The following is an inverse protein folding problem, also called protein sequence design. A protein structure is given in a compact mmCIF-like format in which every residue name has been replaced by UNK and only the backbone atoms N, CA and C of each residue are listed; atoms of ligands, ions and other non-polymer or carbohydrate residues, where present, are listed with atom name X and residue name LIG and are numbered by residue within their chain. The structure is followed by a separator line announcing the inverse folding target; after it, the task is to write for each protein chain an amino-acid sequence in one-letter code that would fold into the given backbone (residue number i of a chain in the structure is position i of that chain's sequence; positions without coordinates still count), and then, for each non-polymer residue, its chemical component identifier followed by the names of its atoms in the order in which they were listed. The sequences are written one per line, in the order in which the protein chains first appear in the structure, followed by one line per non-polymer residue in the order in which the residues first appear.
data_IF_353093801899
#
_entry.id   IF_353093801899
#
_cell.length_a   1.000
_cell.length_b   1.000
_cell.length_c   1.000
_cell.angle_alpha   90.00
_cell.angle_beta   90.00
_cell.angle_gamma   90.00
#
_symmetry.space_group_name_H-M   'P 1'
#
loop_
_entity.id
_entity.type
_entity.pdbx_description
1 polymer ?
#
# COMPACT_ATOMS: atom_id res chain seq x y z
N UNK A 1 1.53 -19.20 -7.15
CA UNK A 1 2.22 -18.20 -6.79
C UNK A 1 1.28 -17.80 -5.57
N UNK A 2 2.47 -18.05 -4.11
CA UNK A 2 1.49 -17.27 -3.24
C UNK A 2 1.47 -15.52 -3.07
N UNK A 3 0.31 -15.15 -2.29
CA UNK A 3 0.73 -14.29 -2.15
C UNK A 3 0.18 -13.92 -0.59
N UNK A 4 1.06 -12.79 -0.36
CA UNK A 4 0.90 -12.96 1.80
C UNK A 4 0.44 -11.10 1.70
N UNK A 5 -0.95 -11.03 2.50
CA UNK A 5 -0.88 -9.46 3.07
C UNK A 5 -0.82 -9.94 4.26
N UNK A 6 0.00 -8.51 4.47
CA UNK A 6 0.92 -8.18 6.25
C UNK A 6 0.69 -6.11 6.03
N UNK A 7 0.33 -6.07 7.25
CA UNK A 7 0.58 -4.93 7.84
C UNK A 7 1.88 -4.69 8.37
N UNK A 8 2.09 -3.42 7.49
CA UNK A 8 4.15 -2.88 7.87
C UNK A 8 4.22 -1.72 7.99
N UNK A 9 4.80 -1.29 8.77
CA UNK A 9 5.84 -0.13 8.91
C UNK A 9 6.88 0.56 8.55
N UNK A 10 7.29 -0.83 7.69
CA UNK A 10 8.76 -0.87 6.56
C UNK A 10 8.09 -0.51 5.30
N UNK A 11 7.90 1.03 4.76
CA UNK A 11 6.79 1.29 4.07
C UNK A 11 8.07 0.96 2.69
N UNK A 12 7.21 0.67 1.53
CA UNK A 12 7.88 0.42 0.04
C UNK A 12 7.40 1.76 -1.03
N UNK A 13 7.65 2.54 -0.31
CA UNK A 13 7.91 4.02 -1.16
C UNK A 13 8.51 3.58 -2.52
N UNK A 14 8.84 2.65 -3.18
CA UNK A 14 9.10 2.92 -4.23
C UNK A 14 7.67 2.61 -5.03
N UNK A 15 6.55 1.54 -4.26
CA UNK A 15 5.34 1.69 -4.60
C UNK A 15 4.49 2.45 -4.35
N UNK A 16 4.77 3.31 -3.07
CA UNK A 16 3.59 3.77 -2.85
C UNK A 16 4.00 5.45 -3.73
N UNK A 17 5.03 5.85 -4.27
CA UNK A 17 4.89 7.18 -5.15
C UNK A 17 4.62 6.53 -6.55
N UNK A 18 4.56 5.20 -7.14
CA UNK A 18 4.25 4.95 -8.27
C UNK A 18 2.61 5.78 -8.31
N UNK A 19 1.75 5.57 -7.27
CA UNK A 19 0.32 6.56 -6.76
C UNK A 19 0.57 7.64 -6.72
N UNK A 20 1.19 8.24 -5.78
CA UNK A 20 1.05 9.37 -5.41
C UNK A 20 2.75 9.99 -5.34
N UNK A 21 3.49 10.96 -6.74
CA UNK A 21 4.47 11.02 -6.43
C UNK A 21 5.25 11.72 -5.08
N UNK A 22 4.04 12.58 -4.45
CA UNK A 22 4.28 13.98 -4.08
C UNK A 22 4.81 12.64 -2.08
N UNK A 23 6.07 12.86 -1.76
CA UNK A 23 6.57 11.96 -1.11
C UNK A 23 6.14 13.04 0.46
N UNK A 24 6.33 14.00 0.82
CA UNK A 24 5.57 14.99 1.45
C UNK A 24 4.11 14.68 2.05
N UNK A 25 3.15 14.52 0.95
CA UNK A 25 1.77 14.20 1.23
C UNK A 25 2.02 12.55 1.83
N UNK A 26 2.64 11.45 0.85
CA UNK A 26 2.42 10.15 1.32
C UNK A 26 2.79 10.25 3.00
N UNK A 27 4.21 11.03 3.32
CA UNK A 27 4.47 10.68 4.56
C UNK A 27 3.51 11.28 6.00
N UNK A 28 2.98 12.36 5.06
CA UNK A 28 1.90 12.85 6.36
C UNK A 28 0.51 12.09 6.13
N UNK A 29 0.24 11.24 5.01
CA UNK A 29 -1.07 10.35 5.70
C UNK A 29 -0.68 8.84 6.28
N UNK A 30 0.60 8.93 5.97
CA UNK A 30 1.17 7.60 6.55
C UNK A 30 1.23 7.49 8.21
N UNK A 31 1.59 8.51 8.52
CA UNK A 31 1.62 8.63 10.55
C UNK A 31 0.21 8.51 11.02
N UNK A 32 -1.30 8.22 10.39
CA UNK A 32 -2.45 7.93 10.57
C UNK A 32 -3.26 7.06 9.59
N UNK A 33 -2.94 6.40 9.07
CA UNK A 33 -3.29 5.55 8.44
C UNK A 33 -2.69 3.73 8.26
N UNK A 34 -3.13 2.76 8.11
CA UNK A 34 -2.40 1.95 7.93
C UNK A 34 -2.08 1.26 6.63
N UNK A 35 -0.75 0.67 6.89
CA UNK A 35 -0.54 0.24 5.61
C UNK A 35 -0.09 -0.96 5.37
N UNK A 36 -0.59 -1.38 4.44
CA UNK A 36 -0.57 -3.28 4.20
C UNK A 36 0.43 -3.62 2.53
N UNK A 37 1.07 -4.44 2.52
CA UNK A 37 1.72 -4.99 1.55
C UNK A 37 1.65 -6.24 1.20
N UNK A 38 1.38 -6.22 -0.33
CA UNK A 38 1.32 -7.57 -0.66
C UNK A 38 3.09 -8.13 -0.87
N UNK A 39 3.34 -9.34 -0.56
CA UNK A 39 4.33 -9.84 -0.54
C UNK A 39 4.11 -11.49 -1.77
N UNK A 40 5.31 -11.49 -2.47
CA UNK A 40 5.17 -12.36 -3.43
C UNK A 40 6.51 -12.97 -3.08
N UNK A 41 7.17 -14.39 -2.56
CA UNK A 41 8.30 -14.53 -2.59
C UNK A 41 9.13 -13.81 -1.54
N UNK A 42 8.58 -13.14 -0.25
CA UNK A 42 9.75 -12.10 0.81
C UNK A 42 9.67 -10.78 -0.19
N UNK A 43 8.44 -10.61 -1.62
CA UNK A 43 9.19 -8.86 -2.26
C UNK A 43 7.97 -8.50 -2.41
N UNK A 44 8.07 -7.30 -1.61
CA UNK A 44 6.42 -6.25 -2.09
C UNK A 44 5.87 -6.00 -3.31
N UNK A 45 4.84 -6.67 -3.88
CA UNK A 45 4.44 -6.54 -4.83
C UNK A 45 3.60 -5.55 -5.44
N UNK A 46 2.66 -4.85 -4.20
CA UNK A 46 1.55 -3.97 -3.92
C UNK A 46 1.67 -3.57 -2.79
N UNK A 47 0.97 -2.57 -2.72
CA UNK A 47 0.74 -1.51 -1.34
C UNK A 47 -0.75 -0.79 -0.85
N UNK A 48 -1.22 -0.92 0.08
CA UNK A 48 -2.78 0.07 0.19
C UNK A 48 -2.50 0.61 1.33
N UNK A 49 -2.58 1.74 1.47
CA UNK A 49 -2.83 2.72 2.82
C UNK A 49 -4.34 3.00 2.68
N UNK A 50 -4.80 2.65 4.22
CA UNK A 50 -6.10 2.69 4.51
C UNK A 50 -6.24 3.58 5.88
N UNK A 51 -6.95 4.63 5.77
CA UNK A 51 -7.15 5.55 6.81
C UNK A 51 -8.56 4.99 7.10
N UNK A 52 -8.90 4.78 8.62
CA UNK A 52 -10.10 4.57 9.62
C UNK A 52 -10.55 5.86 9.83
N UNK A 53 -11.92 6.19 9.42
CA UNK A 53 -12.20 7.68 9.50
C UNK A 53 -13.72 7.66 10.35
N UNK A 54 -14.14 6.51 10.41
CA UNK A 54 -15.36 5.75 11.33
C UNK A 54 -15.30 4.65 11.92
N UNK A 55 -16.00 4.37 12.91
CA UNK A 55 -16.42 2.82 13.37
C UNK A 55 -16.34 2.06 12.30
N UNK A 56 -18.08 2.39 10.85
CA UNK A 56 -17.86 1.87 9.95
C UNK A 56 -17.25 2.45 8.84
N UNK A 57 -16.28 3.29 8.53
CA UNK A 57 -15.67 3.71 7.77
C UNK A 57 -14.48 4.24 7.24
N UNK A 58 -13.96 3.48 6.20
CA UNK A 58 -12.31 3.77 6.04
C UNK A 58 -12.48 4.35 4.50
N UNK A 59 -11.23 5.12 4.24
CA UNK A 59 -10.92 5.69 2.92
C UNK A 59 -9.49 4.91 2.80
N UNK A 60 -9.24 4.57 1.35
CA UNK A 60 -8.15 4.11 0.81
C UNK A 60 -7.52 5.45 0.34
N UNK A 61 -6.53 5.63 0.49
CA UNK A 61 -5.20 6.82 0.26
C UNK A 61 -4.28 6.92 -0.16
N UNK A 62 -4.13 5.75 -0.96
CA UNK A 62 -2.79 5.21 -2.35
C UNK A 62 -3.29 3.25 -2.29
N UNK A 63 -3.19 3.00 -3.23
CA UNK A 63 -3.22 1.60 -3.73
C UNK A 63 -2.58 1.66 -5.03
N UNK A 64 -1.23 1.15 -4.67
CA UNK A 64 -0.14 0.38 -6.14
C UNK A 64 0.26 -1.07 -6.13
N UNK A 65 -0.03 -1.39 -6.82
CA UNK A 65 0.62 -2.76 -7.45
C UNK A 65 1.80 -2.64 -8.58
N UNK A 66 2.71 -3.44 -8.43
CA UNK A 66 3.85 -3.36 -9.70
C UNK A 66 3.59 -3.94 -10.81
N UNK A 67 4.14 -3.23 -11.46
CA UNK A 67 3.47 -3.52 -12.92
C UNK A 67 3.40 -4.81 -13.54
N UNK A 68 4.19 -5.66 -13.26
CA UNK A 68 4.49 -6.91 -13.58
C UNK A 68 3.34 -7.81 -12.75
N UNK A 69 2.54 -7.34 -11.45
CA UNK A 69 1.95 -7.86 -11.42
C UNK A 69 0.27 -7.47 -11.53
N UNK A 70 -0.02 -6.59 -12.04
CA UNK A 70 -1.07 -5.87 -12.31
C UNK A 70 -2.37 -6.72 -13.06
N UNK A 71 -1.94 -7.29 -13.89
CA UNK A 71 -2.96 -8.59 -14.72
C UNK A 71 -3.18 -9.60 -13.85
N UNK A 72 -2.72 -9.82 -12.71
CA UNK A 72 -2.33 -11.29 -12.14
C UNK A 72 -3.92 -11.01 -10.85
N UNK A 73 -4.54 -10.33 -10.88
CA UNK A 73 -5.59 -10.10 -9.83
C UNK A 73 -5.41 -9.42 -8.59
N UNK A 74 -4.23 -8.84 -8.33
CA UNK A 74 -3.53 -8.47 -6.78
C UNK A 74 -4.29 -6.87 -6.87
#
# INVERSE_FOLDING_TARGET
MEIRIEQTTDYPYDLLLLADPNRELVDSYLKTSDCFVALCEGQAVGVIVVQKQSVNGAVVLNLAVGESFQRRGI
#
